data_IF_140719173392
#
_entry.id   IF_140719173392
#
_cell.length_a   1.000
_cell.length_b   1.000
_cell.length_c   1.000
_cell.angle_alpha   90.00
_cell.angle_beta   90.00
_cell.angle_gamma   90.00
#
_symmetry.space_group_name_H-M   'P 1'
#
loop_
_entity.id
_entity.type
_entity.pdbx_description
1 polymer ?
#
# COMPACT_ATOMS: atom_id res chain seq x y z
N UNK A 1 -16.76 8.73 -7.99
CA UNK A 1 -16.87 9.94 -8.33
C UNK A 1 -17.14 9.27 -9.78
N UNK A 2 -18.54 10.46 -10.49
CA UNK A 2 -18.00 10.19 -12.27
C UNK A 2 -17.79 11.33 -12.52
N UNK A 3 -17.37 11.02 -13.68
CA UNK A 3 -16.10 12.01 -14.17
C UNK A 3 -16.26 11.68 -15.84
N UNK A 4 -16.44 12.58 -16.79
CA UNK A 4 -16.07 12.40 -18.37
C UNK A 4 -16.55 11.00 -18.77
N UNK A 5 -17.87 10.61 -18.33
CA UNK A 5 -18.06 9.37 -18.60
C UNK A 5 -17.54 8.44 -17.99
N UNK A 6 -16.87 7.90 -17.22
CA UNK A 6 -16.65 7.42 -16.14
C UNK A 6 -16.87 7.83 -14.87
N UNK A 7 -16.31 5.95 -13.75
CA UNK A 7 -16.70 6.06 -12.45
C UNK A 7 -15.43 5.70 -11.82
N UNK A 8 -14.97 6.62 -11.25
CA UNK A 8 -13.72 6.55 -10.41
C UNK A 8 -13.83 6.44 -9.21
N UNK A 9 -12.67 5.32 -8.20
CA UNK A 9 -12.44 5.51 -7.19
C UNK A 9 -12.19 6.93 -6.69
N UNK A 10 -12.30 7.11 -5.05
CA UNK A 10 -11.38 7.98 -5.04
C UNK A 10 -10.55 8.19 -4.04
N UNK A 11 -9.88 9.00 -3.47
CA UNK A 11 -8.76 9.18 -2.43
C UNK A 11 -8.98 9.70 -1.76
N UNK A 12 -10.16 10.34 -1.12
CA UNK A 12 -10.30 11.48 -0.10
C UNK A 12 -11.82 11.44 0.26
N UNK A 13 -12.15 12.30 1.37
CA UNK A 13 -13.54 12.47 1.78
C UNK A 13 -14.22 13.81 1.89
N UNK A 14 -14.69 13.88 0.52
CA UNK A 14 -14.57 15.58 0.56
C UNK A 14 -16.10 16.12 1.43
N UNK A 15 -16.54 14.97 2.03
CA UNK A 15 -17.97 14.88 2.80
C UNK A 15 -17.63 15.57 4.62
N UNK A 16 -16.25 14.46 4.65
CA UNK A 16 -15.93 15.14 6.22
C UNK A 16 -15.31 16.34 6.15
N UNK A 17 -15.03 17.14 5.26
CA UNK A 17 -14.96 18.78 5.11
C UNK A 17 -15.86 19.64 5.24
N UNK A 18 -17.53 18.65 5.78
CA UNK A 18 -18.44 19.86 6.16
C UNK A 18 -18.19 19.43 7.81
N UNK A 19 -17.92 18.32 7.89
CA UNK A 19 -18.48 18.38 9.41
C UNK A 19 -17.29 18.10 10.42
N UNK A 20 -17.02 18.77 10.92
CA UNK A 20 -15.39 19.07 11.50
C UNK A 20 -15.21 18.62 13.27
N UNK A 21 -16.55 18.51 13.69
CA UNK A 21 -16.99 18.36 14.85
C UNK A 21 -17.67 16.76 14.94
N UNK A 22 -19.12 16.79 14.98
CA UNK A 22 -20.08 15.56 15.27
C UNK A 22 -21.07 15.72 13.24
N UNK A 23 -20.49 14.58 13.16
CA UNK A 23 -21.67 14.54 11.64
C UNK A 23 -22.89 13.98 11.69
N UNK A 24 -23.98 14.61 11.40
CA UNK A 24 -25.76 13.79 11.08
C UNK A 24 -25.65 12.31 11.29
N UNK A 25 -26.74 11.93 11.68
CA UNK A 25 -27.07 10.42 11.58
C UNK A 25 -27.80 10.10 10.07
N UNK A 26 -27.04 9.85 8.97
CA UNK A 26 -27.24 9.87 7.95
C UNK A 26 -28.57 9.15 7.30
N UNK A 27 -28.98 7.97 8.46
CA UNK A 27 -29.73 6.58 8.05
C UNK A 27 -30.86 6.72 9.09
N UNK A 28 -30.31 6.65 10.31
CA UNK A 28 -31.21 6.53 11.54
C UNK A 28 -31.69 5.28 11.88
N UNK A 29 -30.32 4.62 11.58
CA UNK A 29 -30.14 3.22 12.26
C UNK A 29 -29.10 2.84 12.56
N UNK A 30 -28.55 1.49 13.14
CA UNK A 30 -27.69 1.34 14.26
C UNK A 30 -26.39 0.81 12.86
N UNK A 31 -25.48 1.29 12.47
CA UNK A 31 -24.26 0.60 12.14
C UNK A 31 -23.90 -0.15 12.48
N UNK A 32 -23.15 -1.57 11.60
CA UNK A 32 -22.46 -2.26 12.79
C UNK A 32 -20.71 -2.08 11.99
N UNK A 33 -20.13 -2.09 12.45
CA UNK A 33 -18.42 -1.93 12.80
C UNK A 33 -17.80 -2.67 11.18
N UNK A 34 -17.20 -1.95 10.39
CA UNK A 34 -16.52 -2.84 9.47
C UNK A 34 -15.31 -2.20 9.75
N UNK A 35 -14.54 -2.69 9.53
CA UNK A 35 -12.64 -2.61 9.51
C UNK A 35 -12.80 -1.86 7.86
N UNK A 36 -12.93 -2.22 7.11
CA UNK A 36 -12.99 -1.67 5.87
C UNK A 36 -13.72 -0.04 5.24
N UNK A 37 -14.40 -0.09 6.06
CA UNK A 37 -15.38 1.46 6.26
C UNK A 37 -15.72 2.09 7.43
N UNK A 38 -14.74 2.26 8.19
CA UNK A 38 -14.71 3.03 9.56
C UNK A 38 -15.72 4.30 9.51
N UNK A 39 -15.95 5.19 8.34
CA UNK A 39 -16.65 6.09 8.43
C UNK A 39 -18.03 5.75 8.52
N UNK A 40 -18.32 4.23 8.12
CA UNK A 40 -19.93 3.76 8.46
C UNK A 40 -20.48 4.36 7.00
N UNK A 41 -20.09 4.81 5.90
CA UNK A 41 -20.96 5.13 4.64
C UNK A 41 -19.60 5.64 3.68
N UNK A 42 -20.34 5.58 2.58
CA UNK A 42 -19.59 6.34 0.94
C UNK A 42 -20.30 6.78 0.56
N UNK A 43 -19.76 8.20 0.11
CA UNK A 43 -20.32 9.35 -0.70
C UNK A 43 -20.21 8.61 -2.38
N UNK A 44 -20.98 9.06 -2.82
CA UNK A 44 -20.99 9.43 -4.62
C UNK A 44 -20.78 10.45 -5.17
N UNK A 45 -20.07 10.53 -6.10
CA UNK A 45 -20.20 12.25 -6.30
C UNK A 45 -19.97 12.33 -8.28
N UNK A 46 -20.30 12.94 -8.15
CA UNK A 46 -20.29 13.84 -9.86
C UNK A 46 -19.76 14.94 -9.76
N UNK A 47 -19.20 15.26 -11.31
CA UNK A 47 -18.41 16.56 -11.75
C UNK A 47 -19.27 16.96 -12.80
N UNK A 48 -19.94 17.98 -12.85
CA UNK A 48 -20.64 18.47 -13.71
C UNK A 48 -20.81 20.15 -13.95
N UNK A 49 -19.97 20.58 -15.26
CA UNK A 49 -19.65 22.09 -15.28
C UNK A 49 -18.71 22.56 -14.46
N UNK A 50 -17.67 22.00 -14.23
CA UNK A 50 -16.71 22.08 -13.64
C UNK A 50 -16.89 22.17 -12.35
N UNK A 51 -17.75 21.58 -11.78
CA UNK A 51 -18.41 21.24 -10.28
C UNK A 51 -18.64 20.36 -9.64
N UNK A 52 -18.41 20.04 -8.30
CA UNK A 52 -18.38 18.77 -8.03
C UNK A 52 -19.81 18.93 -6.60
N UNK A 53 -20.30 17.60 -6.89
CA UNK A 53 -21.71 17.95 -6.58
C UNK A 53 -21.65 16.14 -5.78
N UNK A 54 -22.40 16.22 -4.71
CA UNK A 54 -22.56 14.92 -4.17
C UNK A 54 -23.98 14.44 -4.27
N UNK A 55 -23.81 13.05 -5.06
CA UNK A 55 -25.32 12.73 -5.49
C UNK A 55 -25.88 11.85 -4.59
N UNK A 56 -24.96 10.76 -3.87
CA UNK A 56 -25.29 9.86 -3.12
C UNK A 56 -25.17 9.46 -1.79
N UNK A 57 -25.25 9.35 -0.76
CA UNK A 57 -24.63 8.94 1.07
C UNK A 57 -25.12 7.27 0.91
N UNK A 58 -24.09 6.32 0.75
CA UNK A 58 -24.93 5.02 0.70
C UNK A 58 -23.79 4.41 2.66
N UNK A 59 -25.03 3.95 3.31
CA UNK A 59 -24.52 3.27 4.39
C UNK A 59 -23.57 1.79 4.10
N UNK A 60 -22.08 1.74 4.46
CA UNK A 60 -21.55 0.58 4.09
C UNK A 60 -21.99 -0.69 4.93
N UNK A 61 -22.70 -0.74 6.13
CA UNK A 61 -23.20 -1.89 6.77
C UNK A 61 -24.16 -2.91 5.89
N UNK A 62 -25.07 -2.08 5.05
CA UNK A 62 -26.28 -2.33 4.49
C UNK A 62 -25.91 -2.57 2.95
N UNK A 63 -25.11 -2.94 2.06
CA UNK A 63 -24.02 -2.93 0.66
C UNK A 63 -25.33 -3.78 -0.40
N UNK A 64 -26.06 -5.11 0.08
CA UNK A 64 -27.14 -5.99 -0.27
C UNK A 64 -28.16 -4.88 -0.31
N UNK A 65 -28.81 -3.79 0.44
CA UNK A 65 -30.07 -3.26 0.09
C UNK A 65 -29.69 -1.69 -0.43
N UNK A 66 -28.33 -1.31 -0.45
CA UNK A 66 -28.07 -0.02 -0.50
C UNK A 66 -28.65 1.11 -0.35
N UNK A 67 -28.54 0.87 0.94
CA UNK A 67 -29.43 2.29 1.55
C UNK A 67 -28.54 3.06 1.50
N UNK A 68 -29.89 4.10 1.37
CA UNK A 68 -28.83 5.40 0.41
C UNK A 68 -29.55 6.87 1.63
N UNK A 69 -28.91 7.37 2.43
CA UNK A 69 -29.58 8.88 3.04
C UNK A 69 -30.26 9.60 2.35
N UNK A 70 -31.89 10.07 3.14
CA UNK A 70 -32.10 11.19 2.21
C UNK A 70 -31.27 12.73 2.24
N UNK A 71 -31.42 12.65 0.91
CA UNK A 71 -30.32 13.78 0.82
C UNK A 71 -31.03 15.30 1.13
N UNK A 72 -32.57 15.00 0.44
CA UNK A 72 -33.35 16.39 0.61
C UNK A 72 -33.52 16.73 2.04
N UNK A 73 -33.69 15.73 2.82
CA UNK A 73 -33.82 15.65 4.53
C UNK A 73 -32.50 16.79 4.37
N UNK A 74 -31.54 15.82 4.39
CA UNK A 74 -30.10 16.42 4.72
C UNK A 74 -29.71 17.37 4.96
N UNK A 75 -29.70 18.05 3.42
CA UNK A 75 -29.48 19.54 2.79
C UNK A 75 -30.59 20.45 2.74
N UNK A 76 -31.53 20.24 2.93
CA UNK A 76 -33.29 20.86 2.38
C UNK A 76 -32.76 21.72 1.19
N UNK A 77 -33.10 23.60 1.12
CA UNK A 77 -32.89 24.09 0.07
C UNK A 77 -31.52 23.72 -1.34
N UNK A 78 -30.81 23.31 -0.20
CA UNK A 78 -29.38 23.11 -1.00
C UNK A 78 -29.50 21.27 -1.45
N UNK A 79 -30.36 21.09 -2.10
CA UNK A 79 -30.81 19.72 -2.81
C UNK A 79 -31.50 19.90 -3.60
N UNK A 80 -30.68 19.98 -4.88
CA UNK A 80 -31.23 21.01 -6.06
C UNK A 80 -31.60 19.58 -7.37
N UNK A 81 -32.39 19.29 -7.89
CA UNK A 81 -32.47 18.02 -9.21
C UNK A 81 -31.27 16.85 -9.10
N UNK A 82 -31.61 16.46 -7.31
CA UNK A 82 -31.28 14.81 -6.87
C UNK A 82 -29.53 14.89 -6.71
N UNK A 83 -28.88 16.51 -6.52
CA UNK A 83 -27.79 16.41 -6.38
C UNK A 83 -27.19 18.03 -5.00
N UNK A 84 -26.31 17.63 -4.28
CA UNK A 84 -25.80 18.80 -3.84
C UNK A 84 -24.59 19.56 -4.14
N UNK A 85 -24.44 20.90 -4.43
CA UNK A 85 -23.53 21.96 -4.73
C UNK A 85 -22.43 21.22 -3.59
N UNK A 86 -21.12 21.17 -3.90
CA UNK A 86 -19.96 21.06 -2.92
C UNK A 86 -19.38 21.98 -2.60
N UNK A 87 -19.67 23.36 -2.26
CA UNK A 87 -19.06 24.84 -2.30
C UNK A 87 -18.09 24.85 -0.73
N UNK A 88 -18.19 23.51 -0.14
CA UNK A 88 -17.87 23.88 0.98
C UNK A 88 -16.14 23.11 1.17
N UNK A 89 -16.08 22.39 -0.51
CA UNK A 89 -14.90 21.37 -0.77
C UNK A 89 -13.77 22.43 -1.05
N UNK A 90 -12.95 22.62 -0.63
CA UNK A 90 -11.26 22.75 -1.40
C UNK A 90 -10.13 22.19 -0.51
N UNK A 91 -9.33 21.29 -1.98
CA UNK A 91 -8.75 20.13 -2.04
C UNK A 91 -8.49 19.57 -2.72
N UNK A 92 -7.44 18.28 -3.02
CA UNK A 92 -7.13 17.82 -3.98
C UNK A 92 -8.04 16.36 -3.68
N UNK A 93 -8.50 15.90 -4.88
CA UNK A 93 -9.23 14.71 -4.82
C UNK A 93 -8.15 13.49 -5.74
N UNK A 94 -7.59 12.69 -5.48
CA UNK A 94 -6.60 11.53 -5.85
C UNK A 94 -7.71 9.87 -6.76
N UNK A 95 -7.71 9.65 -8.04
CA UNK A 95 -8.47 8.36 -8.62
C UNK A 95 -6.92 7.51 -8.84
N UNK A 96 -7.23 6.67 -7.79
CA UNK A 96 -5.80 5.84 -8.22
C UNK A 96 -6.31 4.61 -9.59
N UNK A 97 -5.93 4.66 -10.77
CA UNK A 97 -6.26 3.75 -12.09
C UNK A 97 -4.87 2.80 -12.27
N UNK A 98 -4.91 1.58 -12.60
CA UNK A 98 -3.82 0.71 -13.20
C UNK A 98 -3.58 -0.46 -12.17
N UNK A 99 -2.27 -1.08 -12.17
CA UNK A 99 -2.14 -2.16 -11.47
C UNK A 99 -1.44 -1.28 -10.23
N UNK A 100 -1.63 -2.34 -9.14
CA UNK A 100 -1.05 -1.56 -7.98
C UNK A 100 0.79 -1.98 -7.98
N UNK A 101 0.88 -1.01 -7.88
CA UNK A 101 2.61 -0.75 -7.91
C UNK A 101 3.09 -1.05 -6.57
N UNK A 102 2.18 -0.85 -5.20
CA UNK A 102 2.59 -0.78 -4.05
C UNK A 102 1.70 -0.62 -2.93
N UNK A 103 1.47 -1.97 -1.99
CA UNK A 103 0.74 -1.99 -1.05
C UNK A 103 0.76 -1.22 0.14
N UNK A 104 0.41 -0.25 0.27
CA UNK A 104 0.37 -0.08 1.94
C UNK A 104 -1.03 0.24 2.33
N UNK A 105 -1.00 -0.37 3.88
CA UNK A 105 -2.10 -1.20 4.38
C UNK A 105 -3.21 -0.03 5.17
N UNK A 106 -2.52 0.86 5.12
CA UNK A 106 -3.41 2.05 5.86
C UNK A 106 -3.91 2.84 5.19
N UNK A 107 -4.93 3.95 4.97
CA UNK A 107 -5.57 4.58 4.35
C UNK A 107 -5.38 4.80 2.69
N UNK A 108 -5.27 5.69 2.31
CA UNK A 108 -5.69 5.89 0.95
C UNK A 108 -4.16 5.98 0.36
N UNK A 109 -3.23 5.30 0.92
CA UNK A 109 -2.01 5.43 0.71
C UNK A 109 -0.93 4.54 -0.65
N UNK A 110 -2.14 3.51 -0.81
CA UNK A 110 -1.50 2.21 -1.68
C UNK A 110 -1.04 3.06 -2.95
N UNK A 111 -0.05 2.77 -3.76
CA UNK A 111 0.26 3.20 -5.09
C UNK A 111 -0.23 2.46 -6.15
N UNK A 112 -0.77 3.23 -7.00
CA UNK A 112 -0.74 2.79 -8.63
C UNK A 112 -0.77 2.86 -9.64
N UNK A 113 -0.60 2.42 -10.88
CA UNK A 113 0.69 2.55 -11.77
C UNK A 113 0.28 4.44 -12.10
N UNK A 114 -1.13 4.87 -12.61
CA UNK A 114 -1.64 5.97 -12.71
C UNK A 114 -2.54 6.55 -11.77
N UNK A 115 -2.25 8.15 -11.15
CA UNK A 115 -3.03 9.02 -10.37
C UNK A 115 -3.45 9.93 -11.19
N UNK A 116 -4.83 9.97 -11.30
CA UNK A 116 -5.29 11.17 -11.84
C UNK A 116 -5.86 12.15 -10.13
N UNK A 117 -5.36 13.89 -10.12
CA UNK A 117 -5.41 14.37 -9.22
C UNK A 117 -6.36 15.38 -9.65
N UNK A 118 -7.63 15.76 -8.87
CA UNK A 118 -8.38 16.73 -9.41
C UNK A 118 -8.54 17.97 -8.11
N UNK A 119 -7.85 19.05 -8.34
CA UNK A 119 -7.85 20.48 -7.45
C UNK A 119 -8.84 20.84 -7.43
N UNK A 120 -9.83 20.83 -6.43
CA UNK A 120 -11.21 21.96 -6.16
C UNK A 120 -10.76 23.60 -5.61
N UNK A 121 -11.38 24.45 -5.89
CA UNK A 121 -11.91 25.55 -5.19
C UNK A 121 -13.25 25.84 -4.89
N UNK A 122 -13.64 25.77 -3.84
CA UNK A 122 -15.03 26.05 -3.38
C UNK A 122 -16.02 24.93 -3.92
N UNK A 123 -15.73 24.12 -4.36
CA UNK A 123 -16.68 23.05 -5.43
C UNK A 123 -15.87 22.97 -6.67
N UNK A 124 -15.40 23.64 -7.15
CA UNK A 124 -14.87 24.19 -8.22
C UNK A 124 -13.89 23.31 -8.96
N UNK A 125 -13.64 22.73 -10.07
CA UNK A 125 -12.71 21.96 -10.61
C UNK A 125 -11.37 22.78 -11.44
N UNK A 126 -10.36 23.37 -10.79
CA UNK A 126 -9.68 24.52 -11.27
C UNK A 126 -8.26 24.04 -12.03
N UNK A 127 -7.75 22.54 -11.28
CA UNK A 127 -6.54 22.13 -12.00
C UNK A 127 -6.92 20.21 -12.36
N UNK A 128 -6.42 19.77 -13.42
CA UNK A 128 -6.91 18.60 -13.05
C UNK A 128 -5.18 17.97 -13.88
N UNK A 129 -4.63 16.67 -13.30
CA UNK A 129 -3.32 16.53 -13.21
C UNK A 129 -2.84 14.72 -13.14
N UNK A 130 -2.21 14.46 -14.39
CA UNK A 130 -2.23 13.05 -14.07
C UNK A 130 -0.12 12.56 -13.84
N UNK A 131 -0.40 11.19 -13.38
CA UNK A 131 0.72 11.13 -13.14
C UNK A 131 0.83 9.27 -12.98
N UNK A 132 2.17 9.51 -13.57
CA UNK A 132 2.83 7.96 -14.11
C UNK A 132 3.37 7.54 -12.64
N UNK A 133 3.26 6.17 -12.08
CA UNK A 133 4.17 5.55 -10.95
C UNK A 133 4.30 4.54 -11.36
N UNK A 134 5.98 3.86 -10.68
CA UNK A 134 6.30 2.28 -11.04
C UNK A 134 6.85 1.99 -9.90
N UNK A 135 7.18 0.62 -10.19
CA UNK A 135 8.60 0.14 -9.28
C UNK A 135 9.50 -0.19 -10.09
N UNK A 136 10.49 0.19 -9.83
CA UNK A 136 11.76 -0.13 -10.97
C UNK A 136 11.74 -1.76 -11.40
N UNK A 137 12.62 -2.02 -12.41
CA UNK A 137 13.13 -3.83 -12.46
C UNK A 137 13.70 -4.46 -11.30
N UNK A 138 14.05 -3.40 -10.63
CA UNK A 138 15.54 -4.16 -10.03
C UNK A 138 15.86 -5.62 -9.82
N UNK A 139 16.35 -6.64 -8.60
CA UNK A 139 17.14 -7.51 -9.24
C UNK A 139 15.69 -8.71 -8.88
N UNK A 140 15.73 -10.01 -9.39
CA UNK A 140 15.04 -10.93 -9.24
C UNK A 140 14.82 -11.59 -7.75
N UNK A 141 15.52 -10.65 -6.74
CA UNK A 141 15.32 -11.21 -5.29
C UNK A 141 14.14 -10.34 -4.83
N UNK A 142 14.21 -9.23 -5.34
CA UNK A 142 13.08 -8.25 -4.85
C UNK A 142 11.50 -8.86 -5.23
N UNK A 143 11.42 -9.46 -6.36
CA UNK A 143 10.33 -9.88 -7.18
C UNK A 143 9.84 -11.47 -7.06
N UNK A 144 10.85 -12.38 -6.61
CA UNK A 144 10.76 -13.85 -6.13
C UNK A 144 11.53 -13.73 -4.81
N UNK A 145 10.43 -14.26 -3.47
CA UNK A 145 10.33 -14.98 -2.53
C UNK A 145 11.39 -16.19 -2.74
N UNK A 146 10.79 -16.92 -3.53
CA UNK A 146 12.04 -18.41 -3.09
C UNK A 146 13.33 -18.43 -4.08
N UNK A 147 13.55 -17.29 -5.01
CA UNK A 147 14.84 -16.84 -5.67
C UNK A 147 15.49 -16.55 -3.93
N UNK A 148 15.18 -15.36 -3.43
CA UNK A 148 15.41 -14.75 -2.52
C UNK A 148 15.55 -15.36 -1.54
N UNK A 149 14.70 -16.96 -0.90
CA UNK A 149 14.87 -17.55 -0.07
C UNK A 149 16.45 -18.18 -0.59
N UNK A 150 16.66 -19.15 -1.84
CA UNK A 150 17.35 -19.65 -2.08
C UNK A 150 18.82 -18.93 -1.66
N UNK A 151 18.98 -17.32 -2.31
CA UNK A 151 20.33 -16.75 -2.22
C UNK A 151 20.58 -16.51 -0.94
N UNK A 152 19.56 -16.24 -0.15
CA UNK A 152 19.40 -15.96 2.01
C UNK A 152 20.23 -17.58 2.27
N UNK A 153 19.96 -18.21 2.13
CA UNK A 153 19.87 -19.80 2.87
C UNK A 153 21.19 -20.19 2.29
N UNK A 154 21.66 -20.01 1.04
CA UNK A 154 22.70 -20.47 0.94
C UNK A 154 24.16 -19.49 0.80
N UNK A 155 23.77 -18.31 1.12
CA UNK A 155 25.34 -17.72 1.54
C UNK A 155 25.10 -17.53 3.26
N UNK A 156 24.24 -18.01 3.95
CA UNK A 156 24.33 -18.11 5.23
C UNK A 156 25.71 -19.44 5.79
N UNK A 157 26.23 -18.85 6.77
CA UNK A 157 27.56 -19.68 7.02
C UNK A 157 26.68 -20.26 8.05
N UNK A 158 26.21 -21.53 8.28
CA UNK A 158 25.48 -22.39 8.91
C UNK A 158 26.15 -22.97 10.91
N UNK A 159 27.05 -22.89 9.98
CA UNK A 159 28.21 -23.22 11.09
C UNK A 159 27.94 -22.37 12.18
N UNK A 160 27.89 -20.77 12.18
CA UNK A 160 27.69 -19.65 13.00
C UNK A 160 26.38 -19.74 13.62
N UNK A 161 25.49 -20.70 13.55
CA UNK A 161 24.47 -20.94 13.58
C UNK A 161 23.83 -21.72 15.03
N UNK A 162 23.86 -22.44 16.27
CA UNK A 162 23.93 -22.99 16.70
C UNK A 162 23.05 -24.02 16.68
N UNK A 163 23.01 -25.00 17.64
CA UNK A 163 21.77 -26.29 17.10
C UNK A 163 20.29 -25.87 17.87
N UNK A 164 19.69 -25.73 16.60
CA UNK A 164 18.31 -25.17 16.76
C UNK A 164 17.19 -26.23 17.65
N UNK A 165 17.60 -27.52 17.76
CA UNK A 165 16.80 -28.37 17.96
C UNK A 165 15.24 -28.69 17.14
N UNK A 166 14.30 -28.75 17.77
CA UNK A 166 13.07 -28.36 17.03
C UNK A 166 12.83 -26.85 17.34
N UNK A 167 13.63 -25.71 17.83
CA UNK A 167 12.76 -24.81 17.48
C UNK A 167 13.62 -24.06 16.00
N UNK A 168 12.27 -23.01 15.65
CA UNK A 168 12.46 -21.99 14.63
C UNK A 168 12.73 -20.86 15.02
N UNK A 169 13.35 -19.91 14.69
CA UNK A 169 13.64 -18.71 14.90
C UNK A 169 13.08 -17.76 13.68
N UNK A 170 12.67 -16.46 13.56
CA UNK A 170 12.42 -15.90 13.04
C UNK A 170 13.13 -14.32 12.93
N UNK A 171 13.84 -13.72 12.03
CA UNK A 171 14.65 -12.61 12.42
C UNK A 171 14.14 -11.80 11.03
N UNK A 172 14.05 -10.05 11.37
CA UNK A 172 13.73 -9.08 11.20
C UNK A 172 14.94 -8.57 10.01
N UNK A 173 15.33 -8.77 8.76
CA UNK A 173 16.21 -7.57 8.84
C UNK A 173 15.62 -6.30 8.04
N UNK A 174 16.55 -5.46 8.11
CA UNK A 174 15.41 -4.34 7.80
C UNK A 174 16.50 -3.41 7.09
N UNK A 175 16.06 -2.85 5.89
CA UNK A 175 16.98 -2.12 5.07
C UNK A 175 16.19 -0.91 4.41
N UNK A 176 17.10 -0.01 4.23
CA UNK A 176 16.98 1.04 2.94
C UNK A 176 17.74 0.91 1.61
N UNK A 177 17.35 1.72 0.57
CA UNK A 177 17.76 1.76 -0.29
C UNK A 177 18.08 3.15 -1.22
N UNK A 178 18.53 3.82 -2.10
CA UNK A 178 18.84 4.98 -2.63
C UNK A 178 17.96 4.45 -3.75
N UNK A 179 17.80 5.93 -4.51
CA UNK A 179 16.57 5.63 -6.11
C UNK A 179 17.09 4.39 -7.01
N UNK A 180 18.47 4.29 -6.93
CA UNK A 180 18.63 3.10 -8.06
C UNK A 180 18.61 1.87 -6.92
N UNK A 181 18.18 2.00 -6.21
CA UNK A 181 17.80 0.24 -5.17
C UNK A 181 19.54 -0.42 -5.20
N UNK A 182 20.30 0.69 -5.06
CA UNK A 182 21.69 0.17 -3.80
C UNK A 182 21.05 0.00 -2.75
N UNK A 183 21.60 -0.52 -1.79
CA UNK A 183 21.26 -0.80 -0.43
C UNK A 183 22.42 0.30 0.29
N UNK A 184 21.41 1.47 1.10
CA UNK A 184 22.27 2.38 2.00
C UNK A 184 22.54 2.26 3.40
N UNK A 185 21.22 1.39 4.16
CA UNK A 185 21.14 1.15 5.10
C UNK A 185 21.21 -0.47 5.54
N UNK A 186 21.40 -1.44 6.56
CA UNK A 186 20.93 -3.08 6.90
C UNK A 186 21.23 -2.84 8.27
N UNK A 187 20.11 -3.71 9.06
CA UNK A 187 20.22 -3.71 10.30
C UNK A 187 19.30 -4.98 10.58
N UNK A 188 19.41 -5.32 12.07
CA UNK A 188 18.11 -6.53 12.25
C UNK A 188 17.25 -6.07 13.45
N UNK A 189 15.84 -5.96 12.97
CA UNK A 189 14.85 -5.24 13.84
C UNK A 189 14.65 -6.36 14.69
N UNK A 190 14.27 -7.72 13.96
CA UNK A 190 14.20 -8.80 15.02
C UNK A 190 15.45 -9.85 15.18
N UNK A 191 16.18 -9.82 16.13
CA UNK A 191 17.50 -10.57 16.42
C UNK A 191 17.15 -12.16 17.07
N UNK A 192 18.21 -12.79 17.14
CA UNK A 192 18.22 -14.07 18.01
C UNK A 192 19.27 -13.64 19.33
N UNK A 193 20.71 -13.46 18.75
CA UNK A 193 21.79 -13.15 19.28
C UNK A 193 22.79 -12.50 18.30
N UNK A 194 24.06 -11.75 18.95
CA UNK A 194 24.88 -10.88 18.33
C UNK A 194 25.40 -11.98 17.27
N UNK A 195 25.87 -12.85 17.35
CA UNK A 195 26.23 -13.80 16.26
C UNK A 195 25.49 -13.85 15.37
N UNK A 196 24.53 -14.64 15.53
CA UNK A 196 23.78 -14.63 14.78
C UNK A 196 23.08 -13.24 13.78
N UNK A 197 22.82 -12.15 14.54
CA UNK A 197 22.29 -11.24 13.97
C UNK A 197 23.14 -10.91 12.49
N UNK A 198 24.71 -10.67 13.51
CA UNK A 198 25.93 -10.21 12.37
C UNK A 198 25.82 -10.64 11.36
N UNK A 199 25.11 -12.57 11.04
CA UNK A 199 25.42 -13.02 9.79
C UNK A 199 24.57 -12.86 9.22
N UNK A 200 23.35 -12.57 9.80
CA UNK A 200 21.99 -12.12 8.89
C UNK A 200 22.21 -10.83 8.39
N UNK A 201 22.75 -9.83 9.04
CA UNK A 201 22.90 -8.57 8.54
C UNK A 201 24.53 -8.65 7.40
N UNK A 202 25.09 -9.69 7.24
CA UNK A 202 26.34 -9.89 6.54
C UNK A 202 25.85 -10.30 5.43
N UNK A 203 24.74 -11.33 5.16
CA UNK A 203 24.22 -12.01 3.71
C UNK A 203 23.39 -10.96 3.25
N UNK A 204 22.23 -10.00 3.79
CA UNK A 204 21.62 -9.42 3.80
C UNK A 204 22.47 -8.15 2.70
N UNK A 205 23.20 -8.13 3.09
CA UNK A 205 24.31 -6.74 2.60
C UNK A 205 25.11 -6.99 1.22
N UNK A 206 25.06 -8.23 0.84
CA UNK A 206 25.42 -8.97 -0.17
C UNK A 206 24.15 -8.85 -1.75
N UNK A 207 23.00 -8.68 -1.27
CA UNK A 207 21.92 -8.22 -1.81
C UNK A 207 22.19 -7.05 -3.26
N UNK A 208 22.57 -7.86 -4.07
CA UNK A 208 22.00 -7.00 -5.54
C UNK A 208 20.98 -5.76 -5.51
N UNK A 209 21.15 -4.95 -6.34
CA UNK A 209 20.37 -4.10 -6.88
C UNK A 209 18.91 -4.52 -5.72
N UNK A 210 17.98 -3.45 -5.49
CA UNK A 210 16.47 -3.86 -4.78
C UNK A 210 15.53 -2.80 -5.90
N UNK A 211 14.46 -3.35 -5.92
CA UNK A 211 13.03 -2.81 -6.34
C UNK A 211 12.99 -1.31 -5.54
N UNK A 212 13.05 -0.72 -6.16
CA UNK A 212 12.22 1.07 -5.87
C UNK A 212 11.27 1.50 -6.45
N UNK A 213 10.62 2.16 -5.65
CA UNK A 213 9.23 3.29 -6.13
C UNK A 213 9.41 4.27 -6.40
N UNK A 214 9.08 4.53 -7.88
CA UNK A 214 8.95 6.18 -8.08
C UNK A 214 7.37 6.56 -7.84
N UNK A 215 6.63 7.88 -7.26
CA UNK A 215 5.81 8.51 -7.08
C UNK A 215 5.56 9.78 -7.93
N UNK A 216 4.77 9.61 -8.45
CA UNK A 216 4.71 11.46 -8.94
C UNK A 216 5.81 11.99 -9.43
N UNK A 217 6.40 11.21 -10.03
CA UNK A 217 8.10 11.43 -10.76
C UNK A 217 9.22 11.28 -9.43
N UNK A 218 9.21 11.01 -8.23
CA UNK A 218 10.02 11.04 -7.58
C UNK A 218 10.28 9.48 -6.60
N UNK A 219 11.22 9.61 -6.07
CA UNK A 219 11.76 8.34 -5.44
C UNK A 219 10.98 8.50 -4.33
N UNK A 220 10.72 7.34 -3.92
CA UNK A 220 9.88 7.53 -2.44
C UNK A 220 10.60 5.93 -1.62
N UNK A 221 11.55 6.30 -0.12
CA UNK A 221 12.45 5.72 -0.11
C UNK A 221 11.20 5.26 0.67
N UNK A 222 11.91 3.44 1.28
CA UNK A 222 11.10 2.23 1.66
C UNK A 222 11.88 1.86 2.93
N UNK A 223 11.82 1.38 3.63
CA UNK A 223 12.82 0.81 4.98
C UNK A 223 11.33 -1.09 4.63
N UNK A 224 12.11 -1.50 3.65
CA UNK A 224 12.05 -2.55 3.42
C UNK A 224 12.23 -3.87 4.44
N UNK A 225 11.49 -4.82 4.59
CA UNK A 225 11.75 -5.96 5.55
C UNK A 225 11.72 -7.37 4.88
N UNK A 226 12.84 -7.81 5.26
CA UNK A 226 13.46 -9.91 4.63
C UNK A 226 13.23 -10.31 6.13
N UNK A 227 11.66 -11.34 5.93
CA UNK A 227 11.75 -12.56 7.13
C UNK A 227 13.34 -13.58 7.16
N UNK A 228 13.69 -13.87 7.89
CA UNK A 228 14.73 -14.99 7.60
C UNK A 228 14.13 -16.25 8.63
N UNK A 229 13.93 -17.12 8.49
CA UNK A 229 13.57 -18.51 9.34
C UNK A 229 14.88 -19.63 9.21
N UNK A 230 15.31 -19.35 10.88
CA UNK A 230 16.48 -20.53 10.90
C UNK A 230 15.71 -21.85 11.46
N UNK A 231 15.70 -23.14 10.90
CA UNK A 231 15.79 -24.05 11.69
C UNK A 231 17.06 -25.29 11.36
N UNK A 232 16.60 -26.53 11.83
CA UNK A 232 17.72 -27.71 11.80
C UNK A 232 17.03 -28.19 10.37
N UNK A 233 15.72 -27.98 10.43
CA UNK A 233 15.30 -28.47 8.64
C UNK A 233 16.10 -28.19 7.42
N UNK A 234 15.78 -26.46 7.51
CA UNK A 234 16.68 -25.48 6.76
C UNK A 234 17.47 -26.02 6.52
N UNK A 235 18.53 -26.00 7.60
CA UNK A 235 19.95 -26.19 7.91
C UNK A 235 20.15 -27.37 7.35
N UNK A 236 19.93 -28.53 7.11
CA UNK A 236 20.17 -29.93 6.65
C UNK A 236 19.89 -29.53 5.21
N UNK A 237 18.80 -28.74 4.57
CA UNK A 237 18.97 -28.66 3.62
C UNK A 237 19.72 -27.81 2.31
N UNK A 238 20.56 -26.79 2.83
CA UNK A 238 21.30 -26.01 2.56
C UNK A 238 22.44 -26.15 2.60
N UNK A 239 23.34 -27.10 3.93
CA UNK A 239 24.25 -27.65 3.86
C UNK A 239 24.84 -28.90 3.01
N UNK A 240 23.65 -29.53 2.47
CA UNK A 240 24.05 -30.21 2.32
C UNK A 240 24.01 -30.11 0.01
N UNK A 241 23.52 -29.20 0.11
CA UNK A 241 23.62 -28.54 -1.12
C UNK A 241 24.93 -27.80 -1.39
N UNK A 242 25.70 -27.24 -0.44
CA UNK A 242 26.64 -26.65 -0.52
C UNK A 242 28.16 -27.88 -0.62
N UNK A 243 27.47 -29.07 -0.21
CA UNK A 243 28.76 -30.07 -0.63
C UNK A 243 28.51 -31.06 -1.89
N UNK A 244 27.60 -30.89 -2.76
CA UNK A 244 27.71 -31.26 -4.00
C UNK A 244 28.85 -30.19 -4.89
N UNK A 245 29.51 -31.04 -5.86
CA UNK A 245 30.88 -30.52 -6.83
C UNK A 245 29.78 -29.64 -7.91
N UNK A 246 30.05 -28.18 -7.37
CA UNK A 246 29.56 -27.28 -8.71
C UNK A 246 29.85 -27.86 -9.62
N UNK A 247 28.90 -28.58 -10.41
CA UNK A 247 28.95 -29.72 -12.22
C UNK A 247 30.19 -28.67 -12.78
N UNK A 248 31.48 -29.07 -13.48
CA UNK A 248 32.18 -28.74 -14.28
C UNK A 248 31.50 -28.13 -15.28
N UNK A 249 31.31 -26.70 -15.77
CA UNK A 249 31.28 -25.95 -17.01
C UNK A 249 31.86 -27.14 -18.03
N UNK A 250 31.52 -28.29 -18.28
CA UNK A 250 31.86 -29.27 -19.86
C UNK A 250 31.90 -27.59 -21.23
N UNK A 251 33.01 -27.28 -21.59
CA UNK A 251 33.03 -27.12 -22.92
C UNK A 251 31.77 -26.69 -23.82
#
# INVERSE_FOLDING_TARGET
MIYKGDTLDIYANPLEDLYTTTRPDFFGIQGYESTDCWRGYQAEWIIENNTLYLTNIYNCSHQENKVKANLEKLFGSKYVDGKVKADWFSGGIVSPQGKLVHYIHMGYNSIYENELELTFQKGKLVKEQWYHNYMSEGSVYSKDPDKLKQFLYSHIDWNKIPDLKQQQICMCVVFTTDGKGRLDSVSVAKGYNVQVDKEAARVAKMLPEWQVVYRRGKFEPWLWTIPIALSESIRKQYMKKTKLPKEAHIK
#
